data_IF_514713086672
#
_entry.id   IF_514713086672
#
_cell.length_a   1.000
_cell.length_b   1.000
_cell.length_c   1.000
_cell.angle_alpha   90.00
_cell.angle_beta   90.00
_cell.angle_gamma   90.00
#
_symmetry.space_group_name_H-M   'P 1'
#
loop_
_entity.id
_entity.type
_entity.pdbx_description
1 polymer ?
#
# COMPACT_ATOMS: atom_id res chain seq x y z
N UNK A 1 9.01 -21.97 85.05
CA UNK A 1 8.59 -20.64 84.04
C UNK A 1 7.90 -20.64 83.31
N UNK A 2 6.35 -20.06 83.61
CA UNK A 2 4.88 -20.86 82.89
C UNK A 2 5.00 -20.55 81.47
N UNK A 3 4.27 -21.28 80.57
CA UNK A 3 3.54 -21.17 79.78
C UNK A 3 2.58 -20.06 79.30
N UNK A 4 2.17 -20.10 78.52
CA UNK A 4 0.96 -20.06 77.99
C UNK A 4 0.60 -20.05 76.05
N UNK A 5 -0.10 -21.10 75.81
CA UNK A 5 -0.83 -21.22 74.51
C UNK A 5 -1.85 -19.74 74.36
N UNK A 6 -2.31 -19.55 73.06
CA UNK A 6 -3.80 -18.60 72.39
C UNK A 6 -3.37 -18.19 70.69
N UNK A 7 -3.86 -19.39 70.31
CA UNK A 7 -5.22 -18.87 69.58
C UNK A 7 -5.43 -18.10 68.90
N UNK A 8 -6.07 -18.91 67.55
CA UNK A 8 -6.22 -17.84 66.01
C UNK A 8 -6.93 -16.70 66.22
N UNK A 9 -7.59 -15.78 64.96
CA UNK A 9 -8.62 -15.63 64.81
C UNK A 9 -8.56 -14.93 62.98
N UNK A 10 -9.25 -15.88 62.24
CA UNK A 10 -9.06 -15.37 60.82
C UNK A 10 -10.52 -14.47 60.41
N UNK A 11 -10.01 -13.61 59.50
CA UNK A 11 -11.09 -12.34 59.09
C UNK A 11 -10.62 -13.55 57.73
N UNK A 12 -11.99 -13.85 56.64
CA UNK A 12 -12.26 -13.84 55.64
C UNK A 12 -12.59 -12.54 54.90
N UNK A 13 -12.55 -11.81 54.31
CA UNK A 13 -13.32 -10.99 53.46
C UNK A 13 -13.97 -11.32 52.04
N UNK A 14 -14.91 -12.02 52.01
CA UNK A 14 -15.75 -12.46 50.95
C UNK A 14 -16.09 -11.37 50.19
N UNK A 15 -15.39 -11.05 48.83
CA UNK A 15 -16.63 -10.07 48.01
C UNK A 15 -17.09 -10.81 47.25
N UNK A 16 -18.31 -10.52 47.18
CA UNK A 16 -19.11 -11.16 46.02
C UNK A 16 -19.22 -9.92 45.00
N UNK A 17 -18.77 -10.16 43.59
CA UNK A 17 -19.13 -9.56 42.37
C UNK A 17 -19.33 -10.18 41.69
N UNK A 18 -21.06 -10.15 41.11
CA UNK A 18 -21.65 -11.29 39.95
C UNK A 18 -21.66 -10.61 38.49
N UNK A 19 -21.31 -11.19 37.77
CA UNK A 19 -21.64 -11.58 36.62
C UNK A 19 -20.68 -10.08 35.33
N UNK A 20 -20.54 -10.57 34.48
CA UNK A 20 -20.36 -11.38 33.30
C UNK A 20 -19.12 -11.99 32.63
N UNK A 21 -19.88 -12.81 32.23
CA UNK A 21 -19.44 -14.11 30.98
C UNK A 21 -18.71 -13.43 30.24
N UNK A 22 -17.51 -12.71 30.14
CA UNK A 22 -17.13 -12.29 29.02
C UNK A 22 -17.21 -14.23 28.37
N UNK A 23 -17.01 -14.82 27.76
CA UNK A 23 -16.55 -15.67 26.88
C UNK A 23 -15.60 -15.03 26.14
N UNK A 24 -14.80 -15.48 26.34
CA UNK A 24 -13.57 -15.00 26.04
C UNK A 24 -13.88 -15.37 24.69
N UNK A 25 -13.95 -15.48 23.14
CA UNK A 25 -13.95 -16.07 22.23
C UNK A 25 -12.45 -15.93 22.12
N UNK A 26 -11.60 -16.98 22.39
CA UNK A 26 -10.48 -18.52 22.25
C UNK A 26 -10.68 -18.29 20.85
N UNK A 27 -10.91 -17.59 19.54
CA UNK A 27 -10.62 -18.05 18.68
C UNK A 27 -8.89 -19.04 18.70
N UNK A 28 -9.61 -20.09 18.33
CA UNK A 28 -8.43 -21.23 18.35
C UNK A 28 -7.91 -20.68 16.76
N UNK A 29 -7.04 -19.37 16.55
CA UNK A 29 -6.50 -19.55 15.15
C UNK A 29 -5.11 -20.17 15.23
N UNK A 30 -5.08 -21.49 15.07
CA UNK A 30 -3.81 -22.36 15.14
C UNK A 30 -4.03 -22.83 14.00
N UNK A 31 -5.09 -22.42 13.00
CA UNK A 31 -4.95 -23.12 11.34
C UNK A 31 -5.31 -22.24 10.87
N UNK A 32 -4.98 -20.74 10.93
CA UNK A 32 -5.37 -19.53 9.72
C UNK A 32 -3.36 -19.79 9.12
N UNK A 33 -3.82 -20.60 8.11
CA UNK A 33 -2.36 -20.55 6.96
C UNK A 33 -3.43 -19.64 6.29
N UNK A 34 -2.38 -18.06 6.17
CA UNK A 34 -2.77 -17.21 5.30
C UNK A 34 -2.30 -17.89 4.28
N UNK A 35 -3.01 -17.89 2.73
CA UNK A 35 -2.67 -18.06 1.59
C UNK A 35 -1.78 -17.26 1.10
N UNK A 36 -0.76 -17.66 1.08
CA UNK A 36 0.77 -16.93 0.35
C UNK A 36 0.81 -16.56 -0.74
N UNK A 37 -0.05 -16.80 -1.57
CA UNK A 37 -0.62 -16.46 -3.02
C UNK A 37 -0.41 -14.64 -2.46
N UNK A 38 0.24 -14.25 -3.61
CA UNK A 38 -0.51 -12.60 -3.65
C UNK A 38 -1.53 -12.71 -3.95
N UNK A 39 -2.71 -12.43 -3.49
CA UNK A 39 -4.50 -12.72 -3.63
C UNK A 39 -4.50 -11.40 -4.59
N UNK A 40 -3.78 -10.47 -5.38
CA UNK A 40 -3.84 -10.28 -6.26
C UNK A 40 -2.56 -9.25 -6.69
N UNK A 41 -1.93 -9.82 -7.81
CA UNK A 41 -0.44 -8.95 -8.53
C UNK A 41 -0.28 -8.24 -9.87
N UNK A 42 -0.24 -6.61 -9.05
CA UNK A 42 -0.64 -5.47 -10.14
C UNK A 42 0.63 -5.40 -10.96
N UNK A 43 0.48 -5.05 -12.09
CA UNK A 43 1.33 -4.97 -13.76
C UNK A 43 0.91 -3.68 -14.20
N UNK A 44 2.06 -3.03 -14.74
CA UNK A 44 1.80 -1.91 -15.43
C UNK A 44 2.83 -2.33 -16.98
N UNK A 45 1.72 -1.94 -18.30
CA UNK A 45 2.45 -2.63 -19.09
C UNK A 45 2.67 -1.51 -19.92
N UNK A 46 3.31 -0.74 -21.06
CA UNK A 46 3.80 0.03 -22.01
C UNK A 46 3.66 -1.50 -23.59
N UNK A 47 2.43 -0.66 -24.22
CA UNK A 47 2.98 -1.35 -25.48
C UNK A 47 3.14 -0.19 -26.75
N UNK A 48 4.31 0.26 -26.50
CA UNK A 48 4.52 1.36 -27.39
C UNK A 48 3.48 2.80 -27.35
N UNK A 49 3.60 3.18 -26.42
CA UNK A 49 3.06 4.22 -25.81
C UNK A 49 1.36 3.73 -25.24
N UNK A 50 0.99 2.97 -25.95
CA UNK A 50 -0.70 1.70 -25.45
C UNK A 50 -0.35 1.66 -23.62
N UNK A 51 -0.63 1.99 -23.11
CA UNK A 51 -0.21 1.86 -21.72
C UNK A 51 -1.67 1.05 -20.99
N UNK A 52 -1.65 0.18 -20.12
CA UNK A 52 -2.43 -0.40 -19.64
C UNK A 52 -2.23 -0.98 -18.40
N UNK A 53 -2.97 -1.22 -16.98
CA UNK A 53 -2.67 -2.18 -15.82
C UNK A 53 -3.36 -2.95 -15.79
N UNK A 54 -2.71 -4.00 -15.32
CA UNK A 54 -3.51 -5.68 -15.20
C UNK A 54 -2.65 -5.58 -13.47
N UNK A 55 -4.21 -6.53 -12.92
CA UNK A 55 -4.24 -6.72 -11.67
C UNK A 55 -4.53 -8.57 -12.01
N UNK A 56 -3.60 -9.43 -11.88
CA UNK A 56 -3.63 -10.91 -11.94
C UNK A 56 -4.43 -11.42 -10.20
N UNK A 57 -5.76 -11.87 -10.78
CA UNK A 57 -6.44 -12.59 -9.66
C UNK A 57 -6.44 -14.38 -9.77
N UNK A 58 -7.06 -15.27 -9.20
CA UNK A 58 -7.00 -16.74 -9.58
C UNK A 58 -7.74 -17.08 -10.50
N UNK A 59 -6.95 -17.18 -12.04
CA UNK A 59 -7.78 -17.80 -13.14
C UNK A 59 -8.16 -16.82 -13.74
N UNK A 60 -8.16 -15.70 -13.56
CA UNK A 60 -8.50 -14.24 -14.11
C UNK A 60 -7.29 -13.04 -14.24
N UNK A 61 -7.96 -12.12 -14.84
CA UNK A 61 -6.93 -10.62 -15.00
C UNK A 61 -7.88 -9.53 -15.19
N UNK A 62 -8.06 -8.71 -14.09
CA UNK A 62 -8.91 -7.66 -14.15
C UNK A 62 -7.75 -6.71 -15.04
N UNK A 63 -8.36 -5.56 -16.13
CA UNK A 63 -7.36 -4.64 -16.48
C UNK A 63 -8.43 -3.26 -16.55
N UNK A 64 -7.37 -2.65 -16.38
CA UNK A 64 -7.73 -1.36 -16.80
C UNK A 64 -7.11 -0.36 -18.28
N UNK A 65 -7.35 -1.09 -19.63
CA UNK A 65 -7.59 0.17 -20.24
C UNK A 65 -7.54 1.28 -20.54
N UNK A 66 -7.55 2.19 -21.48
CA UNK A 66 -7.35 3.85 -21.70
C UNK A 66 -8.64 3.80 -21.54
N UNK A 67 -9.76 3.07 -22.26
CA UNK A 67 -11.23 3.41 -23.02
C UNK A 67 -12.04 2.26 -21.75
N UNK A 68 -11.43 1.50 -21.44
CA UNK A 68 -12.95 0.48 -20.64
C UNK A 68 -11.98 -0.21 -19.17
N UNK A 69 -12.55 -1.04 -18.36
CA UNK A 69 -12.25 -2.03 -17.64
C UNK A 69 -13.32 -3.37 -17.70
N UNK A 70 -12.32 -4.11 -17.74
CA UNK A 70 -12.43 -5.30 -18.18
C UNK A 70 -12.32 -6.49 -17.56
N UNK A 71 -12.55 -7.69 -17.49
CA UNK A 71 -12.07 -9.03 -16.47
C UNK A 71 -12.19 -10.38 -17.55
N UNK A 72 -10.44 -10.64 -18.13
CA UNK A 72 -10.82 -11.35 -18.38
C UNK A 72 -10.10 -12.81 -17.87
N UNK A 73 -10.64 -13.97 -18.76
CA UNK A 73 -10.61 -15.04 -17.81
C UNK A 73 -9.37 -16.16 -18.40
N UNK A 74 -8.90 -16.29 -17.71
CA UNK A 74 -7.67 -17.68 -18.19
C UNK A 74 -8.67 -18.92 -18.86
N UNK A 75 -8.05 -18.53 -19.94
CA UNK A 75 -8.15 -19.54 -21.60
C UNK A 75 -6.65 -20.93 -21.32
N UNK A 76 -7.38 -21.65 -22.07
CA UNK A 76 -6.15 -23.03 -22.30
C UNK A 76 -5.16 -22.52 -23.67
N UNK A 77 -4.41 -22.35 -23.42
CA UNK A 77 -3.21 -21.84 -24.79
C UNK A 77 -2.46 -22.86 -25.34
N UNK A 78 -1.94 -23.24 -26.17
CA UNK A 78 -1.11 -24.55 -26.96
C UNK A 78 0.52 -23.91 -26.01
N UNK A 79 0.88 -22.69 -26.11
CA UNK A 79 1.77 -21.95 -25.07
C UNK A 79 1.35 -20.35 -24.59
N UNK A 80 2.75 -20.27 -23.45
CA UNK A 80 2.28 -18.94 -22.60
C UNK A 80 0.94 -18.96 -22.07
N UNK A 81 0.35 -17.96 -21.58
CA UNK A 81 -0.40 -18.01 -20.84
C UNK A 81 -1.64 -16.65 -21.48
N UNK A 82 -2.81 -17.46 -21.68
CA UNK A 82 -4.30 -17.00 -22.78
C UNK A 82 -5.34 -16.21 -21.58
N UNK A 83 -5.31 -15.07 -21.32
CA UNK A 83 -6.54 -14.33 -20.97
C UNK A 83 -7.63 -14.01 -21.76
N UNK A 84 -9.60 -13.84 -21.96
CA UNK A 84 -9.82 -14.04 -22.91
C UNK A 84 -11.16 -13.24 -22.71
N UNK A 85 -11.36 -12.70 -23.30
CA UNK A 85 -13.26 -12.20 -22.82
C UNK A 85 -13.70 -10.99 -24.00
N UNK A 86 -14.72 -11.79 -24.57
CA UNK A 86 -15.28 -11.00 -26.43
C UNK A 86 -13.89 -11.13 -27.14
N UNK A 87 -13.91 -9.58 -27.59
CA UNK A 87 -12.98 -9.20 -28.56
C UNK A 87 -11.85 -8.86 -27.70
N UNK A 88 -11.52 -9.11 -26.66
CA UNK A 88 -9.65 -8.39 -26.26
C UNK A 88 -9.25 -10.21 -25.31
N UNK A 89 -8.03 -9.56 -25.59
CA UNK A 89 -6.96 -10.75 -25.43
C UNK A 89 -5.40 -10.46 -24.87
N UNK A 90 -5.46 -10.92 -23.63
CA UNK A 90 -3.77 -10.97 -23.20
C UNK A 90 -3.34 -12.35 -23.38
N UNK A 91 -2.19 -12.18 -24.26
CA UNK A 91 -1.29 -13.41 -23.80
C UNK A 91 -0.11 -12.70 -23.92
N UNK A 92 0.88 -13.75 -22.96
CA UNK A 92 1.68 -13.68 -22.33
C UNK A 92 2.44 -15.02 -22.40
N UNK A 93 4.48 -14.25 -22.53
CA UNK A 93 5.27 -15.78 -22.31
C UNK A 93 6.43 -15.43 -22.46
N UNK A 94 7.32 -15.88 -21.32
CA UNK A 94 8.36 -14.95 -20.46
C UNK A 94 8.55 -13.58 -20.55
N UNK A 95 9.40 -12.47 -20.84
CA UNK A 95 9.48 -11.10 -21.26
C UNK A 95 8.45 -10.66 -22.72
N UNK A 96 7.59 -11.72 -23.34
CA UNK A 96 6.73 -11.32 -24.58
C UNK A 96 5.55 -11.12 -24.33
N UNK A 97 4.87 -9.96 -24.00
CA UNK A 97 3.28 -9.73 -24.21
C UNK A 97 2.53 -9.17 -25.54
N UNK A 98 1.76 -9.76 -25.52
CA UNK A 98 0.70 -8.88 -26.56
C UNK A 98 -0.80 -9.01 -25.68
N UNK A 99 -0.97 -7.41 -26.54
CA UNK A 99 -2.79 -7.21 -25.96
C UNK A 99 -3.73 -6.76 -27.13
N UNK A 100 -4.76 -7.58 -27.73
CA UNK A 100 -5.59 -7.56 -28.29
C UNK A 100 -7.11 -7.01 -28.11
N UNK A 101 -7.00 -5.60 -28.38
CA UNK A 101 -8.57 -5.40 -28.52
C UNK A 101 -9.62 -4.88 -29.45
N UNK A 102 -10.73 -5.12 -29.58
CA UNK A 102 -11.49 -4.86 -31.15
C UNK A 102 -10.99 -5.32 -31.93
N UNK A 103 -10.07 -6.39 -32.38
CA UNK A 103 -8.93 -6.68 -33.64
C UNK A 103 -7.94 -6.17 -33.63
N UNK A 104 -7.57 -5.08 -32.87
CA UNK A 104 -6.53 -4.30 -33.16
C UNK A 104 -5.01 -5.07 -32.22
N UNK A 105 -4.24 -5.20 -32.82
CA UNK A 105 -3.34 -5.92 -32.05
C UNK A 105 -1.74 -4.70 -31.43
N UNK A 106 -1.55 -4.64 -30.15
CA UNK A 106 -0.28 -4.02 -29.80
C UNK A 106 0.90 -5.08 -29.29
N UNK A 107 1.38 -4.85 -29.35
CA UNK A 107 2.87 -5.87 -29.60
C UNK A 107 3.96 -4.99 -28.30
N UNK A 108 4.95 -6.09 -28.33
CA UNK A 108 6.03 -5.25 -27.79
C UNK A 108 5.72 -4.57 -25.78
N UNK A 109 4.84 -5.56 -25.47
CA UNK A 109 4.15 -4.61 -24.29
C UNK A 109 5.31 -5.16 -23.23
N UNK A 110 5.78 -4.17 -22.66
CA UNK A 110 7.02 -4.29 -21.59
C UNK A 110 6.53 -3.61 -20.48
N UNK A 111 7.00 -4.78 -19.32
CA UNK A 111 6.63 -4.64 -18.27
C UNK A 111 7.37 -3.00 -17.76
N UNK A 112 6.76 -2.44 -16.72
CA UNK A 112 6.86 -1.09 -16.44
C UNK A 112 7.35 -1.10 -14.50
N UNK A 113 8.13 -2.14 -13.49
CA UNK A 113 7.99 -2.72 -12.72
C UNK A 113 8.25 -1.17 -11.97
N UNK A 114 8.77 0.16 -11.69
CA UNK A 114 9.14 1.29 -10.84
C UNK A 114 7.75 1.54 -10.74
N UNK A 115 6.48 1.50 -12.14
CA UNK A 115 5.56 2.11 -11.77
C UNK A 115 4.38 1.67 -11.17
N UNK A 116 4.19 0.58 -10.39
CA UNK A 116 3.71 -0.75 -9.83
C UNK A 116 3.49 -0.13 -8.53
N UNK A 117 4.37 0.45 -7.65
CA UNK A 117 4.27 0.63 -6.11
C UNK A 117 3.41 1.52 -6.53
N UNK A 118 3.25 3.04 -7.04
CA UNK A 118 2.50 3.54 -7.69
C UNK A 118 0.73 3.91 -7.68
N UNK A 119 0.79 2.81 -8.56
CA UNK A 119 -0.94 2.13 -9.19
C UNK A 119 -1.18 1.58 -7.97
N UNK A 120 -0.66 0.34 -7.06
CA UNK A 120 -0.86 0.10 -6.10
C UNK A 120 -1.35 1.08 -4.87
N UNK A 121 -0.01 1.70 -4.60
CA UNK A 121 -0.53 3.15 -3.35
C UNK A 121 -2.04 3.38 -3.92
N UNK A 122 -2.25 4.40 -5.47
CA UNK A 122 -3.46 4.84 -5.87
C UNK A 122 -4.66 3.85 -5.44
N UNK A 123 -4.69 2.33 -6.32
CA UNK A 123 -6.14 2.05 -5.68
C UNK A 123 -5.92 1.44 -4.37
N UNK A 124 -5.29 1.68 -3.73
CA UNK A 124 -5.23 2.12 -1.88
C UNK A 124 -5.62 3.18 -1.70
N UNK A 125 -6.07 4.18 -2.20
CA UNK A 125 -6.48 5.34 -1.77
C UNK A 125 -5.55 6.44 -1.57
N UNK A 126 -4.19 5.91 -1.52
CA UNK A 126 -3.67 7.14 -1.39
C UNK A 126 -3.47 8.10 -2.17
N UNK A 127 -3.49 9.45 -1.67
CA UNK A 127 -3.29 10.58 -2.29
C UNK A 127 -1.87 11.27 -2.99
N UNK A 128 -1.48 10.59 -2.18
CA UNK A 128 0.23 11.10 -2.47
C UNK A 128 1.02 9.88 -1.79
N UNK A 129 2.32 9.88 -2.85
CA UNK A 129 3.38 9.52 -2.58
C UNK A 129 4.92 9.77 -2.74
N UNK A 130 5.36 9.94 -1.84
CA UNK A 130 6.83 9.88 -2.29
C UNK A 130 8.05 8.85 -1.61
N UNK A 131 9.43 9.03 -2.69
CA UNK A 131 10.43 8.23 -2.46
C UNK A 131 11.46 8.59 -2.42
N UNK A 132 12.81 8.32 -1.58
CA UNK A 132 13.89 8.90 -1.42
C UNK A 132 15.03 7.40 -1.40
N UNK A 133 16.69 8.03 -1.69
CA UNK A 133 17.07 6.32 -2.01
C UNK A 133 18.01 6.67 -0.91
N UNK A 134 18.54 7.67 -0.11
CA UNK A 134 19.91 7.23 0.74
C UNK A 134 19.35 8.22 1.99
N UNK A 135 19.25 7.29 3.33
CA UNK A 135 18.72 5.51 3.27
C UNK A 135 17.36 5.70 2.34
N UNK A 136 17.28 4.08 1.29
CA UNK A 136 16.18 4.24 1.28
C UNK A 136 14.78 3.78 2.27
N UNK A 137 13.66 5.16 1.44
CA UNK A 137 12.32 5.16 2.43
C UNK A 137 11.62 5.38 1.40
N UNK A 138 9.99 5.49 1.38
CA UNK A 138 9.10 5.94 0.97
C UNK A 138 8.14 6.02 1.84
N UNK A 139 7.03 7.10 1.15
CA UNK A 139 5.94 8.06 2.30
C UNK A 139 4.80 7.65 1.17
N UNK A 140 3.63 7.21 2.27
CA UNK A 140 2.24 7.15 1.60
C UNK A 140 1.27 8.19 2.25
N UNK A 141 0.15 9.17 1.92
CA UNK A 141 -0.41 10.17 2.36
C UNK A 141 -1.97 9.77 2.11
N UNK A 142 -2.59 9.75 2.95
CA UNK A 142 -3.95 9.31 2.44
C UNK A 142 -4.40 10.72 3.90
N UNK A 143 -5.19 11.66 2.62
CA UNK A 143 -5.81 13.16 2.78
C UNK A 143 -6.58 12.78 3.89
N UNK A 144 -6.25 13.44 5.36
CA UNK A 144 -7.35 13.49 6.55
C UNK A 144 -7.62 12.27 6.99
N UNK A 145 -6.74 10.94 6.83
CA UNK A 145 -7.05 10.16 7.56
C UNK A 145 -5.77 9.71 7.84
N UNK A 146 -4.70 9.21 7.54
CA UNK A 146 -3.64 8.87 7.82
C UNK A 146 -1.97 9.20 7.28
N UNK A 147 -0.90 9.34 7.52
CA UNK A 147 0.39 9.27 7.04
C UNK A 147 1.27 7.39 7.07
N UNK A 148 1.73 6.92 6.09
CA UNK A 148 2.65 5.55 6.46
C UNK A 148 4.11 6.28 5.93
N UNK A 149 5.07 6.27 7.10
CA UNK A 149 6.53 6.30 6.69
C UNK A 149 7.05 5.00 6.76
N UNK A 150 7.92 4.84 5.58
CA UNK A 150 8.37 3.36 5.68
C UNK A 150 9.67 3.51 5.10
N UNK A 151 10.61 2.76 6.41
CA UNK A 151 11.98 2.86 6.34
C UNK A 151 13.16 1.50 6.48
N UNK A 152 13.88 1.56 5.97
CA UNK A 152 14.67 0.10 6.29
C UNK A 152 14.65 -0.65 5.10
N UNK A 153 14.27 -0.49 3.81
CA UNK A 153 13.46 -1.33 3.04
C UNK A 153 12.38 -2.20 3.32
N UNK A 154 11.46 -1.32 4.31
CA UNK A 154 10.28 -2.56 4.24
C UNK A 154 10.18 -2.73 5.79
N UNK A 155 11.32 -2.93 6.44
CA UNK A 155 11.42 -3.40 8.04
C UNK A 155 10.73 -2.90 9.32
N UNK A 156 10.90 -1.29 8.52
CA UNK A 156 10.37 -0.13 9.81
C UNK A 156 9.12 0.43 9.28
N UNK A 157 7.53 0.22 9.43
CA UNK A 157 6.56 0.63 9.21
C UNK A 157 5.62 2.02 10.60
N UNK A 158 6.22 3.24 9.93
CA UNK A 158 5.59 3.95 11.19
C UNK A 158 4.32 4.93 10.46
N UNK A 159 3.20 4.23 11.29
CA UNK A 159 1.74 5.10 11.36
C UNK A 159 1.84 6.17 11.42
N UNK A 160 1.64 7.40 11.04
CA UNK A 160 1.15 8.70 11.61
C UNK A 160 -0.78 8.88 11.65
N UNK A 161 -1.38 8.63 12.42
CA UNK A 161 -2.75 8.76 12.31
C UNK A 161 -2.86 10.15 12.53
N UNK A 162 -4.40 10.69 11.82
CA UNK A 162 -4.90 11.70 11.37
C UNK A 162 -3.76 12.99 11.75
N UNK A 163 -2.58 13.39 10.87
CA UNK A 163 -2.01 14.63 10.71
C UNK A 163 -2.32 15.59 10.45
N UNK A 164 -1.94 16.27 11.20
CA UNK A 164 -2.10 17.60 11.17
C UNK A 164 -1.47 18.24 9.87
N UNK A 165 -2.52 19.02 9.05
CA UNK A 165 -1.59 19.37 7.38
C UNK A 165 -1.99 21.00 7.45
N UNK A 166 -0.86 22.07 7.32
CA UNK A 166 -1.26 23.28 6.82
C UNK A 166 -0.23 23.57 6.16
N UNK A 167 -1.18 24.32 5.21
CA UNK A 167 -0.51 25.20 3.83
C UNK A 167 0.49 26.42 4.01
N UNK A 168 1.79 26.41 3.38
CA UNK A 168 2.22 27.74 3.90
C UNK A 168 2.58 28.06 2.27
N UNK A 169 2.14 28.44 1.04
CA UNK A 169 2.64 29.40 0.27
C UNK A 169 2.55 28.23 -0.87
N UNK A 170 3.90 27.64 -1.56
CA UNK A 170 3.91 26.21 -2.18
C UNK A 170 4.64 25.55 -1.43
N UNK A 171 4.22 24.96 0.04
CA UNK A 171 4.51 24.10 0.80
C UNK A 171 3.45 23.34 1.65
N UNK A 172 3.02 22.75 1.39
CA UNK A 172 2.20 21.57 2.13
C UNK A 172 3.22 20.89 3.64
N UNK A 173 2.43 21.00 4.71
CA UNK A 173 3.15 20.61 6.02
C UNK A 173 2.29 19.58 6.54
N UNK A 174 3.09 18.25 7.01
CA UNK A 174 2.30 17.75 7.45
C UNK A 174 2.62 17.14 8.71
N UNK A 175 2.22 17.58 10.36
CA UNK A 175 2.58 16.79 11.49
C UNK A 175 1.67 16.09 11.99
N UNK A 176 2.51 15.20 13.23
CA UNK A 176 1.95 14.05 13.97
C UNK A 176 2.87 13.43 14.65
N UNK A 177 2.36 11.70 15.35
CA UNK A 177 3.37 10.80 15.70
C UNK A 177 3.08 9.57 15.18
N UNK A 178 4.06 8.92 15.32
CA UNK A 178 4.06 7.50 15.10
C UNK A 178 4.23 6.77 16.63
N UNK A 179 3.47 6.27 17.14
CA UNK A 179 3.62 6.14 18.50
C UNK A 179 4.30 7.77 19.46
N UNK A 180 5.51 7.23 19.78
CA UNK A 180 6.45 8.22 20.22
C UNK A 180 6.98 9.15 20.09
N UNK A 181 7.09 8.79 18.75
CA UNK A 181 8.10 9.88 17.67
C UNK A 181 7.22 10.44 17.12
N UNK A 182 7.84 11.72 16.81
CA UNK A 182 7.34 13.00 16.14
C UNK A 182 8.13 12.81 14.39
N UNK A 183 6.88 12.92 13.95
CA UNK A 183 7.02 13.56 12.26
C UNK A 183 6.31 14.64 11.78
N UNK A 184 7.57 15.22 10.87
CA UNK A 184 7.38 16.37 10.37
C UNK A 184 7.42 15.89 8.96
N UNK A 185 6.63 16.28 7.63
CA UNK A 185 6.57 16.05 6.32
C UNK A 185 6.81 17.45 5.41
N UNK A 186 7.74 17.65 5.12
CA UNK A 186 7.08 18.87 4.21
C UNK A 186 6.95 18.50 2.96
N UNK A 187 6.13 19.17 1.51
CA UNK A 187 6.07 19.08 0.17
C UNK A 187 6.04 20.36 -0.27
N UNK A 188 7.39 20.66 -1.25
CA UNK A 188 7.39 21.48 -1.72
C UNK A 188 6.97 21.55 -2.59
N UNK A 189 6.02 22.41 -3.76
CA UNK A 189 6.01 22.50 -5.18
C UNK A 189 7.45 22.82 -5.98
N UNK A 190 8.45 21.70 -6.34
CA UNK A 190 9.59 21.93 -6.78
C UNK A 190 10.10 20.59 -7.46
N UNK A 191 10.37 21.11 -9.11
CA UNK A 191 10.84 19.95 -9.57
C UNK A 191 12.01 19.21 -8.70
N UNK A 192 11.94 17.85 -9.25
CA UNK A 192 12.65 16.76 -8.48
C UNK A 192 12.96 16.00 -9.28
N UNK A 193 14.06 14.98 -9.39
CA UNK A 193 14.45 14.75 -10.44
C UNK A 193 14.72 13.46 -9.13
N UNK A 194 14.50 11.81 -9.59
CA UNK A 194 14.87 10.57 -8.24
C UNK A 194 16.13 10.38 -9.49
N UNK A 195 17.42 10.13 -8.36
CA UNK A 195 18.59 9.95 -8.64
C UNK A 195 18.76 8.44 -8.85
N UNK A 196 17.97 7.82 -8.77
CA UNK A 196 17.96 6.43 -8.85
C UNK A 196 17.47 5.73 -10.39
N UNK A 197 16.39 6.53 -10.36
CA UNK A 197 15.78 6.32 -11.61
C UNK A 197 15.67 7.35 -12.83
N UNK A 198 16.24 8.29 -12.75
CA UNK A 198 15.80 9.43 -13.14
C UNK A 198 14.59 10.28 -13.75
N UNK A 199 13.74 10.03 -12.92
CA UNK A 199 11.99 9.79 -12.97
C UNK A 199 12.14 11.63 -12.90
N UNK A 200 11.51 11.99 -13.53
CA UNK A 200 10.88 13.82 -12.51
C UNK A 200 9.43 13.34 -11.90
N UNK A 201 9.29 14.15 -10.81
CA UNK A 201 8.93 14.60 -10.18
C UNK A 201 8.07 16.05 -9.99
N UNK A 202 6.81 16.61 -9.70
CA UNK A 202 6.58 18.31 -9.33
C UNK A 202 6.80 17.97 -7.96
N UNK A 203 7.66 17.18 -7.19
CA UNK A 203 7.44 17.77 -5.74
C UNK A 203 8.81 17.17 -4.72
N UNK A 204 9.27 18.26 -4.37
CA UNK A 204 10.66 17.47 -3.38
C UNK A 204 10.07 17.47 -1.73
N UNK A 205 10.36 16.32 -1.71
CA UNK A 205 9.65 16.25 -0.12
C UNK A 205 10.74 16.06 0.95
N UNK A 206 10.76 16.38 1.94
CA UNK A 206 11.95 16.47 3.23
C UNK A 206 10.74 15.67 4.67
N UNK A 207 11.34 14.64 4.49
CA UNK A 207 10.96 14.17 6.16
C UNK A 207 11.74 14.51 7.05
N UNK A 208 11.17 15.25 8.47
CA UNK A 208 11.75 14.58 9.81
C UNK A 208 11.68 13.80 10.93
N UNK A 209 11.58 12.88 11.51
CA UNK A 209 11.54 11.77 12.18
C UNK A 209 12.76 10.88 12.86
N UNK A 210 12.40 11.13 14.16
CA UNK A 210 13.12 11.08 15.62
C UNK A 210 14.81 11.22 15.28
N UNK A 211 14.47 12.93 14.54
CA UNK A 211 15.56 13.66 14.65
C UNK A 211 16.64 13.32 12.84
N UNK A 212 16.00 12.01 12.27
CA UNK A 212 16.72 12.41 11.41
C UNK A 212 16.09 12.31 10.37
N UNK A 213 16.82 13.28 9.06
CA UNK A 213 16.02 13.94 8.10
C UNK A 213 16.48 13.11 6.96
N UNK A 214 15.01 13.17 6.14
CA UNK A 214 15.61 12.41 4.75
C UNK A 214 14.85 13.34 3.89
N UNK A 215 15.81 12.96 2.30
CA UNK A 215 15.05 13.82 0.98
C UNK A 215 14.83 12.70 0.17
N UNK A 216 13.97 13.24 -1.21
CA UNK A 216 12.95 12.52 -2.06
C UNK A 216 12.51 12.98 -2.70
N UNK A 217 11.48 12.31 -3.68
CA UNK A 217 10.65 13.49 -4.61
C UNK A 217 9.29 12.28 -4.83
N UNK A 218 8.58 13.20 -5.07
CA UNK A 218 7.14 13.03 -4.77
C UNK A 218 5.46 13.30 -5.31
N UNK A 219 4.27 13.21 -5.76
CA UNK A 219 3.23 13.43 -6.55
C UNK A 219 2.24 12.91 -5.96
N UNK A 220 1.20 13.72 -6.08
CA UNK A 220 -0.30 13.33 -5.86
C UNK A 220 -0.39 12.62 -6.67
N UNK A 221 -1.66 11.04 -6.29
CA UNK A 221 -1.79 10.42 -7.39
C UNK A 221 -3.59 10.71 -7.68
N UNK A 222 -3.62 10.93 -9.09
CA UNK A 222 -5.27 11.60 -9.30
C UNK A 222 -5.54 9.97 -9.53
N UNK A 223 -7.58 9.71 -9.32
CA UNK A 223 -7.74 8.86 -9.74
C UNK A 223 -8.32 8.75 -11.00
N UNK A 224 -8.71 8.65 -12.37
CA UNK A 224 -8.71 8.53 -13.14
C UNK A 224 -10.30 7.68 -13.54
N UNK A 225 -11.11 7.37 -12.15
CA UNK A 225 -12.36 6.95 -12.27
C UNK A 225 -13.38 6.98 -11.20
N UNK A 226 -12.81 8.71 -10.77
CA UNK A 226 -13.76 9.75 -9.97
C UNK A 226 -14.52 10.58 -10.03
N UNK A 227 -14.49 10.01 -12.00
CA UNK A 227 -15.03 10.90 -12.95
C UNK A 227 -16.52 9.97 -13.74
N UNK A 228 -16.42 9.18 -13.38
CA UNK A 228 -17.60 7.82 -13.95
C UNK A 228 -18.38 7.82 -13.33
N UNK A 229 -19.07 8.97 -12.36
CA UNK A 229 -20.55 8.94 -12.48
C UNK A 229 -21.67 9.74 -13.15
#
# INVERSE_FOLDING_TARGET
MLLRLCVLMCLSLAGCGAGNAFRSFSADSSNFNPDERPLATTFVYDCNGYEFIARLGPGEMAMWLPDQYVILSQVRSASGTLYEEGDISFWSKGEEAILTVAGQSYLNCQLQPERVPWEDARRRGVDFRAVGNEPGWHLEIQSGRQLLLVLGYGMQRNLVPDPVAIDRGTTRVYTGTAGTRDVQVEILEQPCVDTMSGQQFPYRVAVMFDNAHYEGCGQYLEYPWQDLE
#
